data_IF_183469485222
#
_entry.id   IF_183469485222
#
_cell.length_a   1.000
_cell.length_b   1.000
_cell.length_c   1.000
_cell.angle_alpha   90.00
_cell.angle_beta   90.00
_cell.angle_gamma   90.00
#
_symmetry.space_group_name_H-M   'P 1'
#
loop_
_entity.id
_entity.type
_entity.pdbx_description
1 polymer ?
#
# COMPACT_ATOMS: atom_id res chain seq x y z
N UNK A 1 -0.07 -11.53 16.68
CA UNK A 1 0.32 -10.42 17.45
C UNK A 1 0.07 -8.97 16.97
N UNK A 2 -1.23 -8.59 17.57
CA UNK A 2 -1.50 -6.95 17.20
C UNK A 2 -0.89 -5.92 18.24
N UNK A 3 -0.18 -5.84 18.22
CA UNK A 3 0.39 -4.24 19.25
C UNK A 3 0.64 -3.19 18.76
N UNK A 4 1.08 -2.87 17.67
CA UNK A 4 1.88 -2.40 16.69
C UNK A 4 0.86 -1.65 15.43
N UNK A 5 0.00 -2.54 14.64
CA UNK A 5 -0.59 -2.41 13.68
C UNK A 5 0.31 -2.96 12.56
N UNK A 6 1.69 -3.36 12.57
CA UNK A 6 1.98 -3.48 11.34
C UNK A 6 1.74 -4.72 10.80
N UNK A 7 1.77 -5.11 9.56
CA UNK A 7 1.09 -6.33 8.81
C UNK A 7 2.42 -6.54 7.40
N UNK A 8 3.63 -7.40 8.28
CA UNK A 8 4.15 -8.26 7.54
C UNK A 8 3.92 -8.84 6.42
N UNK A 9 3.87 -9.15 5.23
CA UNK A 9 3.87 -10.04 4.24
C UNK A 9 4.03 -10.16 2.86
N UNK A 10 4.59 -11.16 2.70
CA UNK A 10 5.73 -11.58 1.14
C UNK A 10 4.94 -11.54 0.29
N UNK A 11 4.68 -10.85 -1.13
CA UNK A 11 4.77 -10.76 -2.37
C UNK A 11 3.65 -10.79 -3.15
N UNK A 12 3.18 -9.97 -4.01
CA UNK A 12 2.84 -9.80 -5.02
C UNK A 12 0.92 -9.39 -5.33
N UNK A 13 0.27 -11.24 -5.25
CA UNK A 13 -1.21 -11.22 -5.50
C UNK A 13 -1.88 -10.98 -4.40
N UNK A 14 -1.37 -11.01 -3.27
CA UNK A 14 -2.23 -10.60 -1.67
C UNK A 14 -1.95 -9.12 -1.61
N UNK A 15 -1.50 -8.13 -2.32
CA UNK A 15 -2.18 -6.72 -1.83
C UNK A 15 -3.66 -6.27 -2.30
N UNK A 16 -4.08 -6.60 -3.36
CA UNK A 16 -5.31 -6.62 -3.07
C UNK A 16 -6.53 -6.90 -2.01
N UNK A 17 -6.28 -8.18 -2.20
CA UNK A 17 -7.07 -8.89 -0.86
C UNK A 17 -6.58 -8.32 0.37
N UNK A 18 -5.03 -8.29 0.66
CA UNK A 18 -4.67 -7.52 1.87
C UNK A 18 -5.26 -6.03 1.71
N UNK A 19 -5.25 -5.31 1.09
CA UNK A 19 -5.76 -4.03 1.42
C UNK A 19 -7.60 -4.08 1.64
N UNK A 20 -7.63 -5.06 0.81
CA UNK A 20 -9.71 -4.96 1.03
C UNK A 20 -9.73 -5.82 2.16
N UNK A 21 -9.17 -6.53 2.74
CA UNK A 21 -9.22 -7.31 4.16
C UNK A 21 -8.74 -6.69 5.49
N UNK A 22 -8.16 -5.31 5.07
CA UNK A 22 -7.60 -3.78 5.83
C UNK A 22 -8.93 -3.29 5.82
N UNK A 23 -9.12 -2.74 4.43
CA UNK A 23 -10.39 -1.71 4.41
C UNK A 23 -11.94 -2.17 5.43
N UNK A 24 -11.95 -3.70 5.88
CA UNK A 24 -13.00 -3.93 6.34
C UNK A 24 -12.66 -3.85 7.73
N UNK A 25 -11.50 -3.85 7.71
CA UNK A 25 -11.48 -3.43 9.67
C UNK A 25 -11.00 -1.24 10.01
N UNK A 26 -11.55 -0.88 8.89
CA UNK A 26 -10.87 1.00 9.06
C UNK A 26 -10.95 1.75 10.30
N UNK A 27 -12.29 0.45 10.82
CA UNK A 27 -12.40 1.51 11.89
C UNK A 27 -11.18 1.74 13.26
N UNK A 28 -9.92 0.67 12.60
CA UNK A 28 -9.17 0.67 13.55
C UNK A 28 -7.75 1.49 13.47
N UNK A 29 -8.03 2.29 11.95
CA UNK A 29 -6.62 3.28 11.48
C UNK A 29 -6.92 3.75 10.74
N UNK A 30 -6.33 5.03 10.77
CA UNK A 30 -7.54 5.86 9.44
C UNK A 30 -6.54 5.98 8.27
N UNK A 31 -5.34 5.26 7.86
CA UNK A 31 -3.78 5.09 6.96
C UNK A 31 -3.08 4.27 7.20
N UNK A 32 -2.77 3.16 6.13
CA UNK A 32 -2.14 2.44 5.69
C UNK A 32 -0.90 3.06 5.17
N UNK A 33 0.07 2.70 5.60
CA UNK A 33 1.61 3.22 4.91
C UNK A 33 2.29 1.59 4.31
N UNK A 34 2.22 1.23 2.92
CA UNK A 34 3.27 0.18 2.21
C UNK A 34 4.22 0.41 1.99
N UNK A 35 5.46 -0.27 2.75
CA UNK A 35 6.82 -0.10 2.69
C UNK A 35 7.19 -1.54 1.63
N UNK A 36 7.79 -1.00 1.10
CA UNK A 36 8.37 -2.24 -0.45
C UNK A 36 9.86 -1.97 -0.13
N UNK A 37 10.42 -3.38 -0.15
CA UNK A 37 12.01 -3.45 0.11
C UNK A 37 12.59 -2.63 -0.83
N UNK A 38 13.61 -2.31 -1.22
CA UNK A 38 14.45 -1.15 -1.65
C UNK A 38 14.89 -1.45 -3.14
N UNK A 39 14.64 -2.73 -3.88
CA UNK A 39 14.27 -3.28 -5.05
C UNK A 39 12.84 -3.51 -5.76
N UNK A 40 11.80 -3.34 -4.84
CA UNK A 40 10.54 -3.30 -5.56
C UNK A 40 10.15 -2.03 -6.30
N UNK A 41 9.40 -2.38 -7.55
CA UNK A 41 9.31 -1.17 -8.59
C UNK A 41 7.99 -0.74 -7.79
N UNK A 42 7.90 0.54 -7.30
CA UNK A 42 6.63 1.26 -6.67
C UNK A 42 5.13 1.43 -8.10
N UNK A 43 6.08 1.19 -9.61
CA UNK A 43 5.09 1.54 -10.84
C UNK A 43 3.90 0.30 -10.33
N UNK A 44 3.72 -0.68 -10.48
CA UNK A 44 2.84 -2.04 -10.11
C UNK A 44 1.81 -1.58 -9.32
N UNK A 45 2.66 -1.00 -8.07
CA UNK A 45 1.71 -1.04 -6.70
C UNK A 45 1.14 0.38 -6.49
N UNK A 46 1.39 1.64 -7.47
CA UNK A 46 0.41 3.03 -8.11
C UNK A 46 -0.61 2.25 -8.66
N UNK A 47 0.10 1.49 -9.63
CA UNK A 47 -1.18 0.75 -10.91
C UNK A 47 -2.58 0.44 -10.08
N UNK A 48 -2.07 -0.18 -9.14
CA UNK A 48 -3.24 -0.98 -8.08
C UNK A 48 -4.27 -0.33 -8.20
N UNK A 49 -3.84 0.93 -7.37
CA UNK A 49 -5.31 2.19 -6.65
C UNK A 49 -5.62 2.72 -7.83
N UNK A 50 -5.76 2.41 -9.06
CA UNK A 50 -6.14 2.84 -10.71
C UNK A 50 -6.62 2.06 -11.16
N UNK A 51 -6.33 0.93 -11.46
CA UNK A 51 -6.45 -0.17 -12.23
C UNK A 51 -7.41 -1.22 -11.76
N UNK A 52 -7.57 -1.42 -10.40
CA UNK A 52 -8.39 -2.32 -9.51
C UNK A 52 -9.44 -1.72 -8.82
N UNK A 53 -11.03 -1.73 -9.45
CA UNK A 53 -12.13 -1.04 -9.13
C UNK A 53 -12.29 -1.41 -7.64
N UNK A 54 -11.68 -2.51 -6.84
CA UNK A 54 -12.05 -2.98 -5.72
C UNK A 54 -11.19 -1.76 -4.67
N UNK A 55 -9.85 -1.72 -5.16
CA UNK A 55 -9.35 -0.52 -4.28
C UNK A 55 -9.76 0.69 -4.96
N UNK A 56 -9.75 0.96 -5.55
CA UNK A 56 -9.99 2.51 -6.24
C UNK A 56 -11.55 3.23 -5.78
N UNK A 57 -12.67 2.79 -5.51
CA UNK A 57 -13.76 2.98 -5.28
C UNK A 57 -13.84 3.09 -3.83
N UNK A 58 -12.41 3.45 -2.80
CA UNK A 58 -12.72 2.68 -1.54
C UNK A 58 -11.28 3.33 -0.73
N UNK A 59 -10.09 3.65 -1.56
CA UNK A 59 -9.10 3.86 -0.85
C UNK A 59 -8.58 4.52 -2.10
N UNK A 60 -7.52 6.21 -1.45
CA UNK A 60 -7.31 7.01 -2.57
C UNK A 60 -5.56 6.90 -2.22
N UNK A 61 -4.54 6.86 -3.21
CA UNK A 61 -3.22 6.97 -2.73
C UNK A 61 -3.18 8.27 -2.72
N UNK A 62 -2.63 8.59 -1.29
CA UNK A 62 -2.11 9.92 -1.04
C UNK A 62 -1.17 10.46 -1.56
N UNK A 63 0.42 9.60 -1.49
CA UNK A 63 1.73 10.05 -1.85
C UNK A 63 2.72 8.85 -2.02
N UNK A 64 3.55 9.00 -2.71
CA UNK A 64 4.85 7.71 -3.02
C UNK A 64 6.02 8.14 -2.81
N UNK A 65 6.86 7.69 -1.79
CA UNK A 65 7.97 8.14 -1.36
C UNK A 65 8.85 7.42 -1.78
N UNK A 66 9.67 7.27 -2.71
CA UNK A 66 10.78 7.02 -3.22
C UNK A 66 12.35 7.49 -2.52
N UNK A 67 12.83 6.43 -1.57
CA UNK A 67 14.03 6.04 -0.64
C UNK A 67 15.25 6.21 -1.55
N UNK A 68 15.60 6.96 -2.36
CA UNK A 68 16.89 6.42 -3.73
C UNK A 68 17.34 7.64 -3.73
N UNK A 69 18.46 7.58 -3.58
CA UNK A 69 19.57 9.01 -3.62
C UNK A 69 19.72 9.50 -5.00
N UNK A 70 19.57 10.87 -4.94
CA UNK A 70 19.81 11.63 -6.59
C UNK A 70 18.15 11.58 -7.18
N UNK A 71 17.57 12.62 -6.77
CA UNK A 71 16.13 12.64 -7.77
C UNK A 71 14.76 12.80 -6.76
N UNK A 72 14.53 13.88 -6.36
CA UNK A 72 13.32 14.13 -5.23
C UNK A 72 12.19 14.74 -6.28
N UNK A 73 11.28 13.42 -6.35
CA UNK A 73 10.38 13.20 -7.44
C UNK A 73 9.36 12.65 -5.98
N UNK A 74 8.55 13.84 -5.72
CA UNK A 74 6.78 13.39 -4.72
C UNK A 74 6.24 12.40 -4.83
#
# INVERSE_FOLDING_TARGET
MLNNGCLCCTVRDDLVSMLNTLYDRRSQFDRIVIETTGLAQPAPIIQTFFLEPSVSDRMRLDGVHQGGGTGMLW
#
